data_IF_815580580570
#
_entry.id   IF_815580580570
#
_cell.length_a   1.000
_cell.length_b   1.000
_cell.length_c   1.000
_cell.angle_alpha   90.00
_cell.angle_beta   90.00
_cell.angle_gamma   90.00
#
_symmetry.space_group_name_H-M   'P 1'
#
loop_
_entity.id
_entity.type
_entity.pdbx_description
1 polymer ?
#
# COMPACT_ATOMS: atom_id res chain seq x y z
N UNK A 1 14.52 -12.05 -3.83
CA UNK A 1 13.15 -11.31 -4.39
C UNK A 1 13.16 -9.70 -3.04
N UNK A 2 13.65 -8.90 -3.69
CA UNK A 2 13.50 -7.16 -3.66
C UNK A 2 12.22 -6.97 -2.50
N UNK A 3 11.64 -6.84 -1.52
CA UNK A 3 10.79 -5.96 -1.24
C UNK A 3 10.68 -5.03 -1.93
N UNK A 4 9.59 -5.07 -2.42
CA UNK A 4 8.94 -3.39 -3.30
C UNK A 4 8.16 -2.63 -1.92
N UNK A 5 8.71 -2.26 -1.14
CA UNK A 5 8.28 -0.87 -0.49
C UNK A 5 7.10 0.36 -1.08
N UNK A 6 6.03 0.49 -1.26
CA UNK A 6 5.80 1.84 -1.99
C UNK A 6 6.31 2.70 -1.33
N UNK A 7 6.56 3.34 -2.13
CA UNK A 7 7.04 4.98 -1.47
C UNK A 7 6.50 6.28 -2.22
N UNK A 8 5.85 6.07 -3.52
CA UNK A 8 4.66 6.70 -4.30
C UNK A 8 3.27 6.62 -4.16
N UNK A 9 2.50 7.48 -4.69
CA UNK A 9 1.42 7.06 -5.05
C UNK A 9 1.08 6.54 -6.30
N UNK A 10 0.22 5.49 -6.55
CA UNK A 10 -0.08 4.46 -6.77
C UNK A 10 -1.28 3.17 -6.97
N UNK A 11 -1.26 2.58 -7.88
CA UNK A 11 -2.10 1.60 -7.33
C UNK A 11 -0.94 0.65 -7.71
N UNK A 12 -1.07 -0.55 -6.65
CA UNK A 12 -0.19 -2.00 -5.99
C UNK A 12 -1.18 -2.71 -5.87
N UNK A 13 -0.40 -4.15 -5.85
CA UNK A 13 -1.24 -5.75 -5.18
C UNK A 13 -0.35 -5.67 -4.17
N UNK A 14 -1.17 -5.98 -2.70
CA UNK A 14 -0.97 -6.38 -1.38
C UNK A 14 -1.66 -7.35 -1.21
N UNK A 15 -0.17 -8.16 -0.18
CA UNK A 15 -0.69 -9.49 -0.09
C UNK A 15 -0.34 -9.57 1.49
N UNK A 16 -1.46 -9.90 2.26
CA UNK A 16 -1.15 -9.76 4.09
C UNK A 16 -0.21 -11.05 4.46
N UNK A 17 -0.85 -12.01 3.61
CA UNK A 17 -0.38 -13.20 4.13
C UNK A 17 0.16 -14.66 2.97
N UNK A 18 1.01 -15.24 2.62
CA UNK A 18 1.23 -16.43 2.00
C UNK A 18 -0.06 -17.30 1.49
N UNK A 19 -1.01 -16.91 2.11
CA UNK A 19 -2.04 -17.90 2.08
C UNK A 19 -3.36 -17.52 1.44
N UNK A 20 -3.09 -16.29 1.89
CA UNK A 20 -4.22 -15.17 0.90
C UNK A 20 -4.01 -14.66 -0.17
N UNK A 21 -4.90 -14.11 -1.39
CA UNK A 21 -5.01 -13.71 -2.41
C UNK A 21 -4.45 -12.34 -2.17
N UNK A 22 -3.91 -11.86 -3.48
CA UNK A 22 -3.50 -10.67 -3.96
C UNK A 22 -4.26 -9.64 -4.12
N UNK A 23 -4.53 -8.75 -3.24
CA UNK A 23 -5.55 -7.28 -3.51
C UNK A 23 -4.94 -6.41 -3.73
N UNK A 24 -5.92 -5.93 -4.89
CA UNK A 24 -5.51 -4.44 -5.23
C UNK A 24 -5.71 -3.56 -4.34
N UNK A 25 -4.90 -2.55 -4.51
CA UNK A 25 -5.52 -1.57 -3.08
C UNK A 25 -4.19 -0.26 -3.91
N UNK A 26 -4.79 1.00 -3.52
CA UNK A 26 -4.49 2.58 -3.99
C UNK A 26 -3.32 3.12 -2.58
N UNK A 27 -2.03 3.07 -3.07
CA UNK A 27 -1.62 4.36 -2.30
C UNK A 27 -1.96 5.69 -2.48
N UNK A 28 -2.06 6.58 -1.98
CA UNK A 28 -2.34 8.10 -1.82
C UNK A 28 -2.29 8.87 -0.84
N UNK A 29 -1.53 9.91 -0.93
CA UNK A 29 -0.95 11.02 -0.48
C UNK A 29 -2.23 11.26 0.96
N UNK A 30 -1.88 11.59 1.80
CA UNK A 30 -2.94 11.85 2.98
C UNK A 30 -3.48 12.99 2.86
N UNK A 31 -2.51 14.33 2.86
CA UNK A 31 -2.99 15.45 3.10
C UNK A 31 -1.91 16.08 1.68
N UNK A 32 -2.46 17.25 0.65
CA UNK A 32 -1.38 18.24 0.28
C UNK A 32 -0.56 18.85 0.96
N UNK A 33 -0.84 19.06 2.17
CA UNK A 33 0.03 20.04 3.32
C UNK A 33 1.12 18.55 4.07
N UNK A 34 0.84 17.51 3.95
CA UNK A 34 1.79 16.36 4.76
C UNK A 34 1.77 15.49 3.58
N UNK A 35 3.00 15.86 2.28
CA UNK A 35 2.81 14.88 1.57
C UNK A 35 3.92 13.52 1.76
N UNK A 36 4.57 14.13 2.83
CA UNK A 36 4.84 12.09 2.71
C UNK A 36 4.05 11.64 3.63
N UNK A 37 2.81 11.52 4.06
CA UNK A 37 2.18 10.96 4.89
C UNK A 37 1.30 10.34 3.77
N UNK A 38 1.56 8.79 3.70
CA UNK A 38 0.57 7.81 2.14
C UNK A 38 -0.17 7.30 3.52
N UNK A 39 -1.41 6.85 2.79
CA UNK A 39 -2.71 5.96 2.85
C UNK A 39 -2.67 5.03 2.26
N UNK A 40 -2.91 3.92 2.48
CA UNK A 40 -3.21 2.74 1.20
C UNK A 40 -5.13 2.70 1.69
N UNK A 41 -5.93 2.71 0.30
CA UNK A 41 -7.16 2.73 0.16
C UNK A 41 -7.32 1.17 0.35
N UNK A 42 -8.33 0.64 0.40
CA UNK A 42 -8.16 -1.02 0.26
C UNK A 42 -10.27 -1.52 0.42
N UNK A 43 -10.99 -1.69 -0.74
CA UNK A 43 -12.06 -2.07 -0.73
C UNK A 43 -13.03 -1.09 0.63
N UNK A 44 -12.73 0.35 -0.45
CA UNK A 44 -13.68 1.63 0.89
C UNK A 44 -12.69 2.06 1.65
N UNK A 45 -12.41 0.94 2.22
CA UNK A 45 -11.33 1.43 3.67
C UNK A 45 -10.36 2.09 3.56
N UNK A 46 -9.85 2.91 4.33
CA UNK A 46 -8.32 3.34 4.29
C UNK A 46 -7.75 3.06 5.63
N UNK A 47 -6.43 2.64 5.50
CA UNK A 47 -5.42 1.95 5.89
C UNK A 47 -3.83 2.88 6.26
N UNK A 48 -3.29 3.31 7.53
CA UNK A 48 -2.32 4.04 7.42
C UNK A 48 -0.96 2.98 6.38
N UNK A 49 -0.43 3.54 5.49
CA UNK A 49 0.45 3.02 4.79
C UNK A 49 1.67 2.51 5.91
N UNK A 50 2.42 3.02 6.90
CA UNK A 50 3.39 2.87 7.17
C UNK A 50 3.07 1.39 7.96
N UNK A 51 1.59 1.22 8.67
CA UNK A 51 1.60 0.45 9.68
C UNK A 51 1.28 -1.12 7.91
N UNK A 52 0.88 -1.21 6.94
CA UNK A 52 0.77 -1.54 5.91
C UNK A 52 1.49 -2.17 5.38
N UNK A 53 3.21 -1.26 5.33
CA UNK A 53 4.18 -1.84 4.56
C UNK A 53 4.73 -2.74 5.24
N UNK A 54 4.47 -2.07 6.47
CA UNK A 54 5.32 -3.62 7.43
C UNK A 54 4.90 -4.59 7.82
N UNK A 55 3.76 -5.15 6.89
CA UNK A 55 3.00 -6.23 7.40
C UNK A 55 2.39 -6.78 6.34
N UNK A 56 3.28 -7.49 5.25
CA UNK A 56 2.94 -7.99 3.99
C UNK A 56 3.64 -8.12 3.26
N UNK A 57 3.72 -8.81 1.56
CA UNK A 57 4.26 -8.30 0.37
C UNK A 57 3.44 -7.48 -0.57
N UNK A 58 4.27 -6.54 -1.07
CA UNK A 58 3.82 -5.56 -2.10
C UNK A 58 4.99 -6.00 -3.43
N UNK A 59 3.74 -5.66 -4.30
CA UNK A 59 4.30 -5.46 -6.24
C UNK A 59 3.77 -4.12 -6.31
N UNK A 60 4.20 -3.72 -7.67
CA UNK A 60 3.80 -2.54 -8.20
C UNK A 60 5.04 -1.27 -8.53
N UNK A 61 4.90 -0.55 -9.54
CA UNK A 61 3.17 0.32 -9.55
C UNK A 61 2.70 -0.92 -10.95
N UNK A 62 1.47 -0.89 -10.79
CA UNK A 62 0.97 -1.70 -11.55
C UNK A 62 0.50 -0.56 -12.61
#
# INVERSE_FOLDING_TARGET
MEKTIPSQPGTYRFKPHSLLPWLSVRVVKESVLAPDTLRVRCAGMTFSATRMFANGEWQGPL
#
